data_IF_880361080851
#
_entry.id   IF_880361080851
#
_cell.length_a   1.000
_cell.length_b   1.000
_cell.length_c   1.000
_cell.angle_alpha   90.00
_cell.angle_beta   90.00
_cell.angle_gamma   90.00
#
_symmetry.space_group_name_H-M   'P 1'
#
loop_
_entity.id
_entity.type
_entity.pdbx_description
1 polymer ?
#
# COMPACT_ATOMS: atom_id res chain seq x y z
N UNK A 1 -10.08 -18.33 -5.17
CA UNK A 1 -9.71 -17.91 -6.73
C UNK A 1 -10.15 -16.31 -6.42
N UNK A 2 -10.91 -16.27 -5.78
CA UNK A 2 -11.45 -14.89 -5.81
C UNK A 2 -10.53 -13.97 -5.01
N UNK A 3 -10.12 -14.36 -4.06
CA UNK A 3 -8.38 -13.56 -2.88
C UNK A 3 -7.48 -13.51 -4.16
N UNK A 4 -7.02 -14.26 -4.78
CA UNK A 4 -5.45 -14.29 -5.88
C UNK A 4 -5.92 -13.29 -7.17
N UNK A 5 -7.09 -12.82 -7.02
CA UNK A 5 -7.54 -12.17 -8.39
C UNK A 5 -8.07 -10.61 -7.43
N UNK A 6 -8.25 -10.42 -6.24
CA UNK A 6 -8.35 -9.35 -5.53
C UNK A 6 -6.81 -8.66 -5.66
N UNK A 7 -6.05 -9.68 -5.17
CA UNK A 7 -4.25 -9.34 -4.81
C UNK A 7 -3.70 -8.96 -6.30
N UNK A 8 -3.57 -9.80 -7.31
CA UNK A 8 -3.05 -9.65 -8.75
C UNK A 8 -3.69 -8.74 -9.40
N UNK A 9 -5.21 -8.57 -9.31
CA UNK A 9 -5.96 -7.14 -9.98
C UNK A 9 -4.89 -5.96 -10.07
N UNK A 10 -4.70 -5.42 -8.80
CA UNK A 10 -4.12 -3.97 -8.28
C UNK A 10 -2.81 -4.31 -9.31
N UNK A 11 -1.79 -5.00 -9.45
CA UNK A 11 -0.59 -4.88 -10.24
C UNK A 11 -1.02 -4.87 -11.61
N UNK A 12 -2.00 -5.92 -12.12
CA UNK A 12 -2.53 -5.65 -13.54
C UNK A 12 -2.84 -4.35 -13.84
N UNK A 13 -3.77 -3.45 -12.70
CA UNK A 13 -4.54 -2.40 -13.18
C UNK A 13 -3.28 -1.07 -12.84
N UNK A 14 -2.16 -1.27 -12.47
CA UNK A 14 -1.19 -0.57 -12.81
C UNK A 14 -0.54 -0.11 -13.69
N UNK A 15 -0.59 -1.61 -14.84
CA UNK A 15 0.10 -1.11 -15.93
C UNK A 15 -0.72 -0.64 -17.18
N UNK A 16 -1.91 -1.12 -17.13
CA UNK A 16 -3.10 -0.96 -18.05
C UNK A 16 -3.86 0.11 -18.06
N UNK A 17 -4.63 0.73 -16.56
CA UNK A 17 -5.20 1.37 -16.30
C UNK A 17 -4.81 2.67 -15.44
N UNK A 18 -5.22 3.98 -15.58
CA UNK A 18 -4.99 5.18 -14.76
C UNK A 18 -4.90 4.74 -13.51
N UNK A 19 -3.46 5.78 -12.95
CA UNK A 19 -3.33 5.82 -11.62
C UNK A 19 -4.73 5.55 -10.79
N UNK A 20 -6.01 6.29 -10.47
CA UNK A 20 -6.86 6.17 -9.35
C UNK A 20 -7.78 4.75 -9.56
N UNK A 21 -7.73 4.24 -10.66
CA UNK A 21 -8.13 2.61 -10.40
C UNK A 21 -7.29 1.95 -9.91
N UNK A 22 -5.86 2.23 -10.03
CA UNK A 22 -5.11 1.07 -9.20
C UNK A 22 -5.34 1.62 -7.73
N UNK A 23 -5.55 2.67 -7.32
CA UNK A 23 -5.44 3.23 -5.28
C UNK A 23 -6.74 2.01 -5.41
N UNK A 24 -7.76 2.65 -6.18
CA UNK A 24 -9.39 1.59 -5.71
C UNK A 24 -9.30 0.54 -5.50
N UNK A 25 -8.52 0.05 -6.31
CA UNK A 25 -8.74 -1.49 -5.94
C UNK A 25 -7.16 -2.17 -5.12
N UNK A 26 -6.28 -1.80 -5.22
CA UNK A 26 -5.26 -1.93 -3.84
C UNK A 26 -5.64 -1.68 -2.49
N UNK A 27 -6.66 -0.53 -2.20
CA UNK A 27 -7.96 0.29 -1.09
C UNK A 27 -8.04 -1.22 -0.67
N UNK A 28 -9.00 -1.19 -1.90
CA UNK A 28 -10.29 -2.74 -1.50
C UNK A 28 -9.28 -3.99 -1.07
N UNK A 29 -8.26 -4.06 -1.81
CA UNK A 29 -7.16 -5.52 -1.66
C UNK A 29 -6.85 -5.41 0.36
N UNK A 30 -7.05 -4.48 0.92
CA UNK A 30 -6.57 -4.02 2.15
C UNK A 30 -6.90 -4.95 3.25
N UNK A 31 -8.89 -5.63 2.85
CA UNK A 31 -9.51 -6.25 3.43
C UNK A 31 -8.84 -7.61 3.80
N UNK A 32 -8.46 -8.16 2.74
CA UNK A 32 -8.04 -9.34 2.65
C UNK A 32 -6.34 -9.16 3.12
N UNK A 33 -5.35 -8.66 2.33
CA UNK A 33 -4.16 -8.71 2.21
C UNK A 33 -3.88 -7.49 2.73
N UNK A 34 -3.14 -6.62 3.40
CA UNK A 34 -3.01 -5.49 3.86
C UNK A 34 -1.86 -4.98 3.70
N UNK A 35 -1.01 -6.01 3.03
CA UNK A 35 0.68 -5.51 1.94
C UNK A 35 0.49 -5.25 1.02
N UNK A 36 -0.79 -5.36 0.39
CA UNK A 36 -1.03 -5.13 -1.19
C UNK A 36 -1.11 -3.98 -1.67
N UNK A 37 -1.35 -2.72 -0.86
CA UNK A 37 -1.41 -1.09 -1.22
C UNK A 37 0.51 -0.76 -1.20
N UNK A 38 1.32 -1.59 -0.39
CA UNK A 38 2.77 -1.32 0.24
C UNK A 38 3.36 -1.65 -1.33
N UNK A 39 2.62 -3.31 -1.96
CA UNK A 39 3.75 -3.63 -2.75
C UNK A 39 3.04 -3.33 -4.22
N UNK A 40 2.08 -2.65 -4.68
CA UNK A 40 1.44 -2.02 -5.77
C UNK A 40 2.23 -0.59 -5.95
N UNK A 41 2.28 0.24 -4.88
CA UNK A 41 3.30 1.15 -4.47
C UNK A 41 4.25 1.47 -5.12
N UNK A 42 5.33 0.32 -4.29
CA UNK A 42 6.37 0.24 -5.20
C UNK A 42 6.53 -0.42 -6.24
N UNK A 43 5.63 -1.14 -6.65
CA UNK A 43 6.06 -1.70 -7.76
C UNK A 43 5.62 -0.37 -8.80
N UNK A 44 4.46 0.32 -8.67
CA UNK A 44 4.15 1.40 -9.63
C UNK A 44 5.60 2.61 -9.62
N UNK A 45 6.08 2.78 -8.70
CA UNK A 45 7.02 3.47 -8.14
C UNK A 45 8.63 3.08 -8.72
N UNK A 46 9.04 1.47 -8.94
CA UNK A 46 9.49 0.81 -10.50
C UNK A 46 9.22 1.49 -11.39
N UNK A 47 7.93 1.01 -11.80
CA UNK A 47 7.71 0.67 -13.31
C UNK A 47 7.39 2.32 -13.61
N UNK A 48 7.31 3.52 -12.79
CA UNK A 48 7.16 4.72 -13.85
C UNK A 48 8.30 5.79 -13.09
N UNK A 49 9.39 5.32 -12.60
CA UNK A 49 10.31 5.56 -12.15
C UNK A 49 10.93 6.78 -13.37
N UNK A 50 10.97 8.41 -13.08
CA UNK A 50 11.75 9.18 -13.59
C UNK A 50 12.64 10.17 -12.98
N UNK A 51 13.49 10.92 -13.25
CA UNK A 51 14.33 11.72 -12.40
C UNK A 51 13.71 12.98 -11.81
N UNK A 52 12.70 13.36 -12.55
CA UNK A 52 11.63 14.16 -11.81
C UNK A 52 10.69 13.83 -10.79
N UNK A 53 10.81 12.91 -10.82
CA UNK A 53 9.46 11.94 -9.76
C UNK A 53 10.31 11.27 -8.70
N UNK A 54 11.95 11.64 -8.52
CA UNK A 54 12.59 10.60 -7.44
C UNK A 54 12.27 9.99 -5.88
N UNK A 55 11.24 11.39 -5.90
CA UNK A 55 10.82 11.26 -4.29
C UNK A 55 9.96 10.34 -4.21
N UNK A 56 8.95 10.22 -5.34
CA UNK A 56 7.61 9.50 -5.30
C UNK A 56 8.22 7.95 -3.93
N UNK A 57 8.78 7.12 -4.28
CA UNK A 57 9.32 5.99 -3.71
C UNK A 57 9.46 6.31 -2.12
N UNK A 58 9.66 7.03 -1.99
CA UNK A 58 10.21 7.72 -0.63
C UNK A 58 8.54 8.40 0.61
N UNK A 59 7.94 8.79 -0.48
CA UNK A 59 6.42 8.86 0.00
C UNK A 59 6.15 7.62 0.40
N UNK A 60 6.08 6.54 -0.77
CA UNK A 60 5.41 5.31 -0.35
C UNK A 60 6.36 4.14 1.30
N UNK A 61 7.48 4.79 0.81
CA UNK A 61 8.42 4.22 2.07
C UNK A 61 7.91 4.82 3.65
N UNK A 62 8.12 6.19 3.57
CA UNK A 62 7.50 6.63 4.82
C UNK A 62 5.90 6.60 5.14
N UNK A 63 4.97 6.48 3.87
CA UNK A 63 3.77 5.81 4.16
C UNK A 63 3.91 4.21 5.31
N UNK A 64 4.49 3.52 4.93
CA UNK A 64 4.99 2.35 5.38
C UNK A 64 5.26 2.47 6.79
N UNK A 65 6.49 3.88 6.94
CA UNK A 65 6.73 3.96 8.39
C UNK A 65 5.71 4.12 9.18
N UNK A 66 5.10 5.48 8.35
CA UNK A 66 3.78 5.82 9.45
C UNK A 66 2.74 5.04 10.07
N UNK A 67 2.04 4.00 9.28
CA UNK A 67 1.84 2.73 9.39
C UNK A 67 2.01 1.78 10.34
N UNK A 68 3.48 1.49 10.23
CA UNK A 68 4.06 0.87 11.48
C UNK A 68 4.30 1.25 12.81
N UNK A 69 4.39 3.06 12.64
CA UNK A 69 4.43 3.94 14.15
C UNK A 69 3.07 3.59 14.29
N UNK A 70 1.87 3.87 14.19
CA UNK A 70 0.70 4.46 14.33
C UNK A 70 0.48 2.59 14.98
N UNK A 71 0.51 1.31 14.31
CA UNK A 71 0.14 0.17 14.56
C UNK A 71 1.12 -0.03 16.29
N UNK A 72 2.12 0.38 16.30
CA UNK A 72 2.94 0.64 17.90
C UNK A 72 2.29 1.30 18.34
N UNK A 73 2.02 2.67 18.53
CA UNK A 73 1.38 3.35 19.64
C UNK A 73 0.51 2.76 19.61
N UNK A 74 -0.78 2.28 18.65
CA UNK A 74 -2.25 1.98 19.33
C UNK A 74 -1.72 0.16 20.38
N UNK A 75 -1.04 -0.55 19.59
CA UNK A 75 -0.44 -1.70 20.87
C UNK A 75 -0.65 -1.04 22.37
N UNK A 76 0.42 -0.34 22.47
CA UNK A 76 0.91 -0.05 23.54
C UNK A 76 -0.30 0.76 24.47
N UNK A 77 -1.55 1.75 23.80
CA UNK A 77 -2.29 2.53 24.58
C UNK A 77 -3.50 1.31 24.67
N UNK A 78 -3.66 0.50 24.09
CA UNK A 78 -4.58 -0.72 24.37
C UNK A 78 -3.86 -1.37 25.74
N UNK A 79 -2.56 -2.04 25.86
CA UNK A 79 -2.22 -2.45 26.52
C UNK A 79 -2.30 -1.81 27.95
N UNK A 80 -2.55 0.26 27.91
CA UNK A 80 -1.84 0.94 29.07
C UNK A 80 -3.76 0.72 29.70
N UNK A 81 -4.81 0.73 28.90
CA UNK A 81 -6.57 0.53 29.57
C UNK A 81 -6.89 -0.87 30.19
N UNK A 82 -5.78 -1.73 29.86
CA UNK A 82 -6.39 -3.05 30.46
C UNK A 82 -5.16 -3.51 31.72
N UNK A 83 -4.52 -2.20 32.39
CA UNK A 83 -4.09 -2.22 33.71
C UNK A 83 -4.11 -1.12 34.59
#
# INVERSE_FOLDING_TARGET
MMRAALTLLPFVSAIFFPWPFTVLLALISVRWEPLVPLAVGLFADTLYYVPSAALVPVFTLSGAAVTVIALFVRSRLRTSIMR
#
